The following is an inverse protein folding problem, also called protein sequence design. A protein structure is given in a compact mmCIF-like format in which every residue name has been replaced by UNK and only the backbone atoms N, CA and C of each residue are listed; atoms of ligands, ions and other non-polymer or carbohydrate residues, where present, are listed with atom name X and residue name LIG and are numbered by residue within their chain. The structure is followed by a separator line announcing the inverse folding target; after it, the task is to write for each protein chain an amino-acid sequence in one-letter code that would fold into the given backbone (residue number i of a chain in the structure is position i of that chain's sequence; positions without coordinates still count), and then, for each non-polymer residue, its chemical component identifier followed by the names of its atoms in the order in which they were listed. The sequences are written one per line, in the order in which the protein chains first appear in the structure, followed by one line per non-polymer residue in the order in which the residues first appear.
data_IF_613679945054
#
_entry.id   IF_613679945054
#
_cell.length_a   1.000
_cell.length_b   1.000
_cell.length_c   1.000
_cell.angle_alpha   90.00
_cell.angle_beta   90.00
_cell.angle_gamma   90.00
#
_symmetry.space_group_name_H-M   'P 1'
#
loop_
_entity.id
_entity.type
_entity.pdbx_description
1 polymer ?
#
# COMPACT_ATOMS: atom_id res chain seq x y z
N UNK A 1 21.38 4.27 6.25
CA UNK A 1 19.94 4.87 5.30
C UNK A 1 19.50 4.51 4.86
N UNK A 2 20.43 3.07 4.18
CA UNK A 2 19.69 1.69 3.68
C UNK A 2 18.40 1.06 3.79
N UNK A 3 18.31 1.04 5.44
CA UNK A 3 17.44 0.02 6.47
C UNK A 3 15.83 1.08 6.08
N UNK A 4 15.69 2.08 5.99
CA UNK A 4 14.75 3.29 6.00
C UNK A 4 14.11 2.66 4.22
N UNK A 5 14.96 2.89 3.62
CA UNK A 5 14.84 2.58 1.90
C UNK A 5 14.25 0.90 2.50
N UNK A 6 14.72 0.03 2.81
CA UNK A 6 14.41 -1.18 2.65
C UNK A 6 12.94 -1.59 3.60
N UNK A 7 12.50 -0.48 4.55
CA UNK A 7 11.41 -0.90 5.44
C UNK A 7 10.39 -0.03 4.56
N UNK A 8 9.93 1.03 3.76
CA UNK A 8 9.39 1.28 2.68
C UNK A 8 8.87 0.31 1.47
N UNK A 9 10.39 -0.27 0.90
CA UNK A 9 10.06 -1.19 -0.02
C UNK A 9 9.54 -2.46 0.51
N UNK A 10 9.55 -3.16 1.62
CA UNK A 10 8.56 -4.21 2.21
C UNK A 10 7.25 -3.75 1.93
N UNK A 11 7.00 -2.33 2.91
CA UNK A 11 5.87 -2.25 3.37
C UNK A 11 5.21 -1.89 2.28
N UNK A 12 5.00 -1.29 1.27
CA UNK A 12 4.54 -1.41 -0.23
C UNK A 12 4.35 -2.49 -1.03
N UNK A 13 5.38 -3.58 -0.84
CA UNK A 13 5.62 -4.63 -1.04
C UNK A 13 3.91 -5.38 -0.53
N UNK A 14 4.13 -5.65 0.83
CA UNK A 14 3.23 -6.69 1.36
C UNK A 14 1.89 -5.79 1.11
N UNK A 15 1.92 -4.35 1.38
CA UNK A 15 0.43 -3.71 0.90
C UNK A 15 -0.31 -4.13 -0.21
N UNK A 16 0.90 -4.30 -1.65
CA UNK A 16 0.10 -4.35 -2.62
C UNK A 16 0.08 -5.98 -2.54
N UNK A 17 0.54 -6.98 -2.04
CA UNK A 17 -0.14 -8.00 -2.45
C UNK A 17 -1.32 -8.74 -1.70
N UNK A 18 -1.22 -7.79 -0.75
CA UNK A 18 -2.32 -7.70 0.47
C UNK A 18 -3.78 -7.31 -0.37
N UNK A 19 -3.70 -6.00 -1.32
CA UNK A 19 -4.59 -5.40 -1.83
C UNK A 19 -4.56 -6.47 -3.03
N UNK A 20 -3.45 -6.64 -3.73
CA UNK A 20 -3.80 -7.83 -5.18
C UNK A 20 -5.25 -9.00 -4.49
N UNK A 21 -4.96 -9.65 -3.51
CA UNK A 21 -5.49 -10.56 -2.62
C UNK A 21 -7.17 -10.16 -2.11
N UNK A 22 -7.10 -8.91 -1.88
CA UNK A 22 -8.37 -7.91 -1.29
C UNK A 22 -8.97 -7.70 -2.72
N UNK A 23 -8.64 -7.03 -3.58
CA UNK A 23 -9.19 -6.63 -4.92
C UNK A 23 -10.10 -8.21 -5.67
N UNK A 24 -8.94 -8.93 -5.32
CA UNK A 24 -9.71 -10.56 -6.27
C UNK A 24 -10.42 -10.95 -5.51
N UNK A 25 -11.19 -10.75 -4.56
CA UNK A 25 -11.76 -11.47 -3.42
C UNK A 25 -13.52 -10.51 -3.37
N UNK A 26 -13.42 -9.22 -3.97
CA UNK A 26 -14.21 -8.31 -3.70
C UNK A 26 -14.65 -8.50 -5.04
N UNK A 27 -13.55 -8.15 -6.14
CA UNK A 27 -14.63 -8.06 -7.64
C UNK A 27 -14.86 -9.21 -8.00
N UNK A 28 -14.60 -10.79 -7.24
CA UNK A 28 -15.59 -11.93 -7.62
C UNK A 28 -16.54 -11.83 -6.59
N UNK A 29 -16.84 -11.28 -5.50
CA UNK A 29 -18.10 -11.10 -4.64
C UNK A 29 -19.04 -10.08 -5.73
N UNK A 30 -18.89 -8.81 -5.95
CA UNK A 30 -19.16 -8.30 -6.84
C UNK A 30 -19.82 -8.86 -8.50
N UNK A 31 -19.17 -9.52 -8.69
CA UNK A 31 -19.73 -10.26 -9.98
C UNK A 31 -21.04 -11.25 -9.67
N UNK A 32 -21.01 -11.76 -8.51
CA UNK A 32 -22.02 -12.84 -8.20
C UNK A 32 -22.95 -12.06 -7.21
N UNK A 33 -22.64 -11.65 -6.42
CA UNK A 33 -23.84 -10.61 -5.96
C UNK A 33 -24.26 -8.71 -6.29
N UNK A 34 -23.97 -8.52 -6.84
CA UNK A 34 -23.93 -7.04 -7.37
C UNK A 34 -24.09 -5.67 -6.56
N UNK A 35 -23.57 -6.27 -4.98
CA UNK A 35 -23.84 -5.47 -4.26
C UNK A 35 -23.36 -3.91 -4.39
N UNK A 36 -23.73 -2.69 -3.75
CA UNK A 36 -23.23 -1.43 -4.28
C UNK A 36 -21.73 -1.69 -2.80
N UNK A 37 -22.11 -2.69 -1.77
CA UNK A 37 -20.92 -1.81 -0.77
C UNK A 37 -19.44 -3.20 -1.29
N UNK A 38 -19.53 -4.38 -2.12
CA UNK A 38 -18.36 -4.66 -2.57
C UNK A 38 -17.90 -3.88 -3.45
N UNK A 39 -18.83 -3.67 -4.48
CA UNK A 39 -18.35 -2.52 -5.31
C UNK A 39 -17.72 -1.26 -4.74
N UNK A 40 -18.07 -0.53 -3.61
CA UNK A 40 -17.10 0.22 -2.99
C UNK A 40 -16.05 0.01 -2.28
N UNK A 41 -15.99 -1.41 -2.01
CA UNK A 41 -14.73 -2.32 -1.16
C UNK A 41 -13.56 -2.36 -2.71
N UNK A 42 -14.07 -2.74 -3.48
CA UNK A 42 -13.06 -3.54 -4.87
C UNK A 42 -12.66 -2.30 -5.29
N UNK A 43 -13.31 -0.61 -5.20
CA UNK A 43 -12.86 0.49 -5.91
C UNK A 43 -11.74 0.96 -4.86
N UNK A 44 -12.25 1.19 -3.77
CA UNK A 44 -11.18 1.57 -2.80
C UNK A 44 -10.17 0.61 -2.82
N UNK A 45 -10.15 -0.70 -2.87
CA UNK A 45 -8.61 -1.69 -2.89
C UNK A 45 -8.08 -0.96 -4.29
N UNK A 46 -8.71 -0.78 -5.26
CA UNK A 46 -8.04 -0.63 -6.62
C UNK A 46 -7.39 0.84 -7.01
N UNK A 47 -7.57 1.64 -5.87
CA UNK A 47 -6.89 3.02 -5.27
C UNK A 47 -5.99 3.00 -5.00
N UNK A 48 -6.28 2.32 -3.36
CA UNK A 48 -4.79 1.91 -2.52
C UNK A 48 -3.41 1.03 -3.72
N UNK A 49 -3.94 0.37 -4.24
CA UNK A 49 -3.23 -0.86 -5.19
C UNK A 49 -2.52 0.21 -6.17
N UNK A 50 -2.97 0.94 -6.75
CA UNK A 50 -2.14 2.13 -7.14
C UNK A 50 -1.32 3.14 -7.03
N UNK A 51 -1.69 3.67 -5.42
CA UNK A 51 -1.04 4.15 -4.82
C UNK A 51 0.28 3.69 -4.09
N UNK A 52 -0.21 2.42 -3.81
CA UNK A 52 0.91 1.19 -3.61
C UNK A 52 1.90 1.05 -3.89
N UNK A 53 1.42 0.65 -5.57
CA UNK A 53 2.45 0.24 -6.87
C UNK A 53 2.90 1.98 -7.39
N UNK A 54 2.60 2.75 -7.23
CA UNK A 54 3.49 4.23 -7.12
C UNK A 54 4.60 4.35 -6.14
N UNK A 55 4.00 3.64 -5.19
CA UNK A 55 5.41 4.05 -3.84
C UNK A 55 6.25 2.94 -4.41
N UNK A 56 5.55 1.80 -4.58
CA UNK A 56 6.91 0.79 -4.93
C UNK A 56 7.58 1.07 -6.27
N UNK A 57 7.41 1.78 -7.12
CA UNK A 57 7.74 2.47 -8.15
C UNK A 57 8.95 3.59 -7.52
N UNK A 58 8.31 4.70 -7.06
CA UNK A 58 9.46 5.82 -6.38
C UNK A 58 10.70 4.90 -5.85
N UNK A 59 10.49 3.78 -4.56
CA UNK A 59 11.73 3.38 -3.72
C UNK A 59 12.10 2.16 -4.50
N UNK A 60 11.83 1.41 -5.04
CA UNK A 60 12.42 0.05 -6.10
C UNK A 60 12.74 0.66 -7.11
N UNK A 61 12.26 1.30 -8.45
CA UNK A 61 12.45 1.20 -9.46
C UNK A 61 13.34 2.39 -9.91
N UNK A 62 13.01 3.63 -9.00
CA UNK A 62 13.59 5.06 -9.42
C UNK A 62 14.88 5.60 -8.02
N UNK A 63 15.73 5.33 -8.69
CA UNK A 63 17.29 5.46 -7.34
C UNK A 63 16.80 6.98 -7.36
N UNK A 64 16.55 7.92 -8.40
CA UNK A 64 16.61 9.60 -8.38
C UNK A 64 15.33 9.79 -7.42
N UNK A 65 14.71 9.42 -7.66
CA UNK A 65 12.92 10.01 -6.46
C UNK A 65 13.57 8.97 -5.31
N UNK A 66 14.21 8.14 -5.41
CA UNK A 66 14.38 7.25 -3.75
C UNK A 66 15.13 8.54 -3.16
N UNK A 67 16.77 8.94 -3.92
CA UNK A 67 17.40 9.62 -3.28
C UNK A 67 17.12 10.99 -3.04
N UNK A 68 16.18 11.43 -3.66
CA UNK A 68 15.01 12.58 -3.07
C UNK A 68 14.68 12.71 -2.28
N UNK A 69 13.70 11.48 -2.12
CA UNK A 69 12.69 11.40 -0.63
C UNK A 69 13.57 11.38 0.60
N UNK A 70 14.63 10.70 0.47
CA UNK A 70 15.53 10.73 1.83
C UNK A 70 16.26 11.20 2.16
N UNK A 71 16.79 12.43 1.15
CA UNK A 71 17.81 13.55 1.26
C UNK A 71 17.14 14.38 2.35
N UNK A 72 17.56 14.68 3.66
CA UNK A 72 17.05 14.85 4.75
C UNK A 72 16.67 16.71 4.41
N UNK A 73 17.80 17.36 3.23
CA UNK A 73 17.23 18.64 2.92
C UNK A 73 16.25 18.95 2.33
N UNK A 74 15.92 17.96 1.51
CA UNK A 74 14.59 18.21 0.89
C UNK A 74 13.36 17.47 1.64
N UNK A 75 13.33 16.45 2.35
CA UNK A 75 11.97 15.57 3.09
C UNK A 75 13.15 15.76 4.18
N UNK A 76 12.97 16.35 5.93
CA UNK A 76 13.38 16.15 6.79
C UNK A 76 12.85 15.14 7.08
N UNK A 77 13.89 14.52 8.34
CA UNK A 77 13.47 13.09 9.10
C UNK A 77 12.40 12.38 9.61
N UNK A 78 11.71 13.73 10.49
CA UNK A 78 10.15 13.52 11.11
C UNK A 78 8.86 12.81 10.10
N UNK A 79 9.46 13.64 8.83
CA UNK A 79 8.67 13.69 7.71
C UNK A 79 8.07 12.12 6.72
N UNK A 80 9.74 11.76 7.34
CA UNK A 80 10.21 9.95 6.46
C UNK A 80 9.58 9.09 7.45
N UNK A 81 10.01 9.96 8.96
CA UNK A 81 8.79 8.47 9.78
C UNK A 81 7.70 8.80 9.28
N UNK A 82 7.00 9.74 9.68
CA UNK A 82 5.45 9.75 9.25
C UNK A 82 4.99 9.27 8.18
N UNK A 83 5.55 9.32 7.12
CA UNK A 83 4.76 8.53 5.66
C UNK A 83 5.32 7.07 5.91
N UNK A 84 6.35 6.59 6.44
CA UNK A 84 6.62 5.11 7.06
C UNK A 84 5.40 4.75 8.13
N UNK A 85 5.37 5.31 8.98
CA UNK A 85 4.19 4.77 9.78
C UNK A 85 3.01 5.12 9.18
N UNK A 86 2.28 5.72 8.48
CA UNK A 86 1.21 5.20 8.13
C UNK A 86 1.48 4.14 6.94
N UNK A 87 2.03 3.75 6.56
CA UNK A 87 2.28 2.75 5.60
C UNK A 87 1.90 1.47 6.23
N UNK A 88 2.94 1.59 7.44
CA UNK A 88 2.62 0.32 8.84
C UNK A 88 0.89 0.24 9.12
N UNK A 89 0.81 1.51 9.24
CA UNK A 89 -0.87 1.36 9.79
C UNK A 89 -1.79 0.48 8.71
N UNK A 90 -1.40 1.25 7.41
CA UNK A 90 -2.42 0.69 6.24
C UNK A 90 -2.18 -0.99 6.14
N UNK A 91 -0.70 -1.42 6.49
CA UNK A 91 -0.60 -2.91 6.17
C UNK A 91 -1.05 -3.86 7.16
N UNK A 92 -1.32 -2.84 8.96
CA UNK A 92 -2.06 -3.80 9.45
C UNK A 92 -3.73 -3.69 9.57
N UNK A 93 -4.39 -2.42 8.56
CA UNK A 93 -5.74 -2.56 8.66
C UNK A 93 -6.10 -3.46 7.42
N UNK A 94 -5.15 -3.38 6.10
CA UNK A 94 -4.86 -3.80 5.07
C UNK A 94 -5.14 -6.26 5.83
N UNK A 95 -4.19 -6.20 6.70
CA UNK A 95 -4.00 -7.86 7.46
C UNK A 95 -5.17 -8.12 8.06
N UNK A 96 -5.90 -7.35 8.47
CA UNK A 96 -7.04 -7.07 9.28
C UNK A 96 -8.58 -7.39 8.59
N UNK A 97 -8.46 -6.52 7.25
CA UNK A 97 -9.31 -5.93 6.12
C UNK A 97 -9.31 -8.11 5.73
N UNK A 98 -8.30 -8.55 5.50
CA UNK A 98 -7.70 -9.76 4.73
C UNK A 98 -8.33 -11.29 5.56
N UNK A 99 -7.94 -10.62 6.65
CA UNK A 99 -8.57 -11.42 8.16
C UNK A 99 -10.09 -11.99 8.11
N UNK A 100 -10.60 -10.80 7.93
CA UNK A 100 -12.63 -10.70 7.79
C UNK A 100 -13.03 -11.33 6.77
N UNK A 101 -12.62 -10.43 5.14
CA UNK A 101 -12.62 -11.05 3.96
C UNK A 101 -12.96 -12.60 4.04
N UNK A 102 -11.29 -13.48 4.56
CA UNK A 102 -11.60 -14.75 4.31
C UNK A 102 -12.17 -15.63 5.25
N UNK A 103 -12.78 -15.10 6.70
CA UNK A 103 -13.59 -15.84 7.07
C UNK A 103 -15.01 -15.83 6.84
#
# INVERSE_FOLDING_TARGET
MSGLVDLFRVLFGVNLLLLLALTSVWLRNYLEFRSKHTLGLALFAVFLLAENALGLYMFFLDDRLTAWLLDPAFVPEPAQIAMLSLRALETVGLTFLLWVTLD
#
